data_IF_543957709325
#
_entry.id   IF_543957709325
#
_cell.length_a   1.000
_cell.length_b   1.000
_cell.length_c   1.000
_cell.angle_alpha   90.00
_cell.angle_beta   90.00
_cell.angle_gamma   90.00
#
_symmetry.space_group_name_H-M   'P 1'
#
loop_
_entity.id
_entity.type
_entity.pdbx_description
1 polymer ?
#
# COMPACT_ATOMS: atom_id res chain seq x y z
N UNK A 1 23.83 31.17 -3.12
CA UNK A 1 24.58 29.59 -2.69
C UNK A 1 23.28 28.64 -2.52
N UNK A 2 23.68 27.34 -3.49
CA UNK A 2 22.55 26.93 -3.64
C UNK A 2 23.33 25.46 -2.21
N UNK A 3 22.78 25.52 -1.26
CA UNK A 3 22.71 24.59 -0.48
C UNK A 3 22.96 23.08 -0.71
N UNK A 4 23.39 22.07 -1.01
CA UNK A 4 23.96 20.83 -1.44
C UNK A 4 22.80 20.56 0.03
N UNK A 5 22.13 19.52 -0.84
CA UNK A 5 21.46 18.41 0.33
C UNK A 5 22.63 17.83 1.37
N UNK A 6 22.16 17.59 2.64
CA UNK A 6 23.34 16.52 3.55
C UNK A 6 22.53 15.88 3.52
N UNK A 7 23.41 14.54 2.85
CA UNK A 7 23.11 13.38 2.96
C UNK A 7 23.84 12.36 4.57
N UNK A 8 22.98 11.80 4.97
CA UNK A 8 23.50 11.08 5.91
C UNK A 8 23.74 9.80 5.81
N UNK A 9 24.85 9.74 5.72
CA UNK A 9 25.56 7.87 5.04
C UNK A 9 25.35 6.86 6.40
N UNK A 10 24.33 6.25 6.34
CA UNK A 10 24.19 4.91 6.88
C UNK A 10 24.95 4.35 6.67
N UNK A 11 25.60 4.07 6.08
CA UNK A 11 26.72 2.71 5.79
C UNK A 11 28.30 3.60 6.11
N UNK A 12 28.95 2.55 6.68
CA UNK A 12 30.58 2.79 7.07
C UNK A 12 31.43 2.60 5.61
N UNK A 13 32.28 3.11 5.36
CA UNK A 13 33.61 2.50 4.56
C UNK A 13 33.63 1.30 3.73
N UNK A 14 33.23 0.25 4.29
CA UNK A 14 33.16 -0.69 3.77
C UNK A 14 31.62 -1.53 3.98
N UNK A 15 30.75 -0.88 3.29
CA UNK A 15 29.65 -0.63 3.03
C UNK A 15 28.48 -1.66 4.15
N UNK A 16 29.13 -1.25 5.57
CA UNK A 16 28.11 -2.69 6.07
C UNK A 16 27.60 -1.03 7.02
N UNK A 17 26.05 -1.45 7.52
CA UNK A 17 25.77 -0.17 8.27
C UNK A 17 26.54 -0.14 9.87
N UNK A 18 26.61 1.64 9.45
CA UNK A 18 27.08 1.75 11.02
C UNK A 18 26.68 1.22 12.22
N UNK A 19 27.81 1.07 13.45
CA UNK A 19 27.08 0.81 14.96
C UNK A 19 26.28 1.98 15.24
N UNK A 20 25.14 1.94 16.04
CA UNK A 20 24.67 2.75 16.70
C UNK A 20 25.02 3.83 17.06
N UNK A 21 26.98 3.49 17.95
CA UNK A 21 27.23 4.59 18.01
C UNK A 21 28.12 5.79 17.61
N UNK A 22 28.40 5.16 16.08
CA UNK A 22 29.11 5.64 15.05
C UNK A 22 28.07 6.76 14.64
N UNK A 23 26.77 5.95 14.43
CA UNK A 23 25.53 6.87 13.26
C UNK A 23 25.12 7.95 14.47
N UNK A 24 24.89 7.80 16.00
CA UNK A 24 24.56 8.73 16.55
C UNK A 24 25.65 10.01 16.67
N UNK A 25 27.23 9.47 17.32
CA UNK A 25 28.28 10.57 16.49
C UNK A 25 28.31 11.22 15.29
N UNK A 26 27.89 10.84 14.06
CA UNK A 26 27.74 11.36 12.93
C UNK A 26 26.33 12.29 13.00
N UNK A 27 25.49 11.85 13.47
CA UNK A 27 23.37 12.99 14.03
C UNK A 27 24.85 13.98 15.07
N UNK A 28 25.01 13.93 16.34
CA UNK A 28 25.89 14.84 16.99
C UNK A 28 26.66 15.81 16.23
N UNK A 29 27.26 15.58 15.22
CA UNK A 29 28.16 16.45 14.72
C UNK A 29 27.39 17.22 13.69
N UNK A 30 26.14 16.34 13.06
CA UNK A 30 25.56 17.06 12.08
C UNK A 30 25.12 18.37 12.89
N UNK A 31 24.40 17.95 13.72
CA UNK A 31 22.97 18.96 14.64
C UNK A 31 24.36 20.12 15.30
N UNK A 32 25.55 20.09 15.78
CA UNK A 32 26.23 20.65 15.87
C UNK A 32 26.74 21.77 14.81
N UNK A 33 27.18 21.47 13.39
CA UNK A 33 27.31 22.02 12.33
C UNK A 33 26.22 22.79 11.62
N UNK A 34 24.71 22.57 11.84
CA UNK A 34 23.77 23.19 11.71
C UNK A 34 23.28 24.56 12.67
N UNK A 35 24.20 24.53 13.58
CA UNK A 35 23.40 25.60 14.52
C UNK A 35 22.61 25.41 15.92
N UNK A 36 22.43 24.18 15.78
CA UNK A 36 21.44 23.67 16.62
C UNK A 36 20.95 24.84 18.06
N UNK A 37 19.57 25.37 18.31
CA UNK A 37 19.52 25.79 19.26
C UNK A 37 19.10 25.12 20.23
N UNK A 38 20.05 25.09 21.89
CA UNK A 38 19.28 24.31 23.05
C UNK A 38 18.55 24.06 23.21
N UNK A 39 17.09 24.82 22.93
CA UNK A 39 15.28 24.62 23.43
C UNK A 39 14.47 24.41 22.06
N UNK A 40 15.00 23.57 20.76
CA UNK A 40 13.93 22.99 20.02
C UNK A 40 13.85 21.49 20.73
N UNK A 41 12.35 21.10 20.33
CA UNK A 41 12.02 19.86 20.71
C UNK A 41 13.05 19.28 19.32
N UNK A 42 13.99 18.10 19.81
CA UNK A 42 14.77 17.85 19.19
C UNK A 42 14.21 16.34 18.43
N UNK A 43 14.10 15.91 17.15
CA UNK A 43 13.86 14.78 17.23
C UNK A 43 14.95 13.95 17.34
N UNK A 44 16.00 13.88 18.17
CA UNK A 44 17.21 13.34 19.07
C UNK A 44 16.79 13.04 19.79
N UNK A 45 15.99 13.37 20.33
CA UNK A 45 15.14 13.22 22.13
C UNK A 45 14.55 11.88 21.92
N UNK A 46 14.06 11.42 21.02
CA UNK A 46 13.69 10.11 20.13
C UNK A 46 14.45 8.79 20.15
N UNK A 47 15.71 9.18 20.11
CA UNK A 47 17.10 8.34 19.89
C UNK A 47 17.67 8.31 20.83
N UNK A 48 18.01 9.17 21.94
CA UNK A 48 19.00 9.24 23.35
C UNK A 48 18.05 9.40 24.10
N UNK A 49 17.35 8.77 24.47
CA UNK A 49 16.55 8.09 25.85
C UNK A 49 17.31 6.97 25.84
N UNK A 50 18.27 6.63 27.57
CA UNK A 50 18.21 5.18 27.49
C UNK A 50 16.81 4.16 27.86
N UNK A 51 15.93 4.55 27.93
CA UNK A 51 14.68 4.03 27.88
C UNK A 51 14.11 3.35 26.80
N UNK A 52 14.42 4.26 25.65
CA UNK A 52 13.97 3.78 24.48
C UNK A 52 15.03 2.17 24.13
N UNK A 53 14.61 1.54 24.25
CA UNK A 53 15.29 0.27 23.77
C UNK A 53 14.51 -0.20 22.35
N UNK A 54 14.63 0.37 21.16
CA UNK A 54 14.09 -0.26 19.83
C UNK A 54 13.58 -1.61 20.30
N UNK A 55 12.18 -1.44 20.15
CA UNK A 55 12.36 -3.14 19.84
C UNK A 55 12.33 -3.35 18.59
N UNK A 56 12.46 -4.95 18.29
CA UNK A 56 12.71 -5.24 17.00
C UNK A 56 11.60 -4.84 15.89
N UNK A 57 10.27 -4.80 16.57
CA UNK A 57 9.02 -4.14 15.73
C UNK A 57 9.18 -2.80 15.40
N UNK A 58 9.90 -1.78 16.19
CA UNK A 58 10.25 -0.32 15.52
C UNK A 58 11.49 -0.45 14.60
N UNK A 59 12.41 -1.23 14.88
CA UNK A 59 13.11 -1.56 13.84
C UNK A 59 12.47 -1.51 12.36
N UNK A 60 11.54 -2.85 12.00
CA UNK A 60 10.86 -3.46 11.65
C UNK A 60 10.25 -2.58 10.28
N UNK A 61 9.22 -1.50 11.64
CA UNK A 61 8.74 -0.67 11.26
C UNK A 61 9.44 0.85 10.28
N UNK A 62 10.41 1.29 10.68
CA UNK A 62 11.40 2.00 10.48
C UNK A 62 11.55 1.33 9.13
N UNK A 63 12.43 0.08 9.04
CA UNK A 63 12.49 -0.35 7.60
C UNK A 63 11.28 -0.04 6.65
N UNK A 64 10.44 -0.70 7.04
CA UNK A 64 9.33 -0.85 5.84
C UNK A 64 9.10 0.90 5.08
N UNK A 65 8.85 2.00 6.21
CA UNK A 65 8.87 3.27 6.26
C UNK A 65 9.45 3.81 5.19
N UNK A 66 11.02 3.32 5.24
CA UNK A 66 12.62 4.04 4.57
C UNK A 66 12.18 3.09 3.36
N UNK A 67 11.44 1.93 3.04
CA UNK A 67 11.58 1.09 1.92
C UNK A 67 10.18 1.43 1.19
N UNK A 68 9.55 2.23 1.75
CA UNK A 68 7.86 2.99 1.39
C UNK A 68 6.93 1.45 1.18
N UNK A 69 6.95 0.97 1.99
CA UNK A 69 6.06 -0.65 2.17
C UNK A 69 5.18 0.11 3.15
N UNK A 70 4.06 -0.43 2.78
CA UNK A 70 2.61 -0.46 3.28
C UNK A 70 1.95 -1.89 3.58
N UNK A 71 0.99 -2.54 4.12
CA UNK A 71 0.29 -3.69 4.37
C UNK A 71 -0.63 -3.16 4.98
N UNK A 72 -1.80 -4.36 4.14
CA UNK A 72 -3.17 -4.13 3.63
C UNK A 72 -3.92 -5.18 4.71
N UNK A 73 -4.49 -5.57 5.67
CA UNK A 73 -5.22 -6.73 6.35
C UNK A 73 -6.60 -6.39 6.49
N UNK A 74 -7.43 -6.23 7.49
CA UNK A 74 -8.72 -6.05 8.03
C UNK A 74 -8.77 -4.53 7.25
N UNK A 75 -9.46 -4.36 6.82
CA UNK A 75 -10.02 -2.93 6.27
C UNK A 75 -10.81 -1.66 6.88
N UNK A 76 -10.09 -0.97 7.46
CA UNK A 76 -11.27 -0.04 8.71
C UNK A 76 -10.96 1.75 8.42
N UNK A 77 -11.08 2.66 9.26
CA UNK A 77 -11.09 3.30 8.82
C UNK A 77 -9.58 4.20 10.07
N UNK A 78 -9.22 3.10 10.52
CA UNK A 78 -7.58 3.36 11.26
C UNK A 78 -6.25 3.13 10.60
N UNK A 79 -6.49 2.00 9.58
CA UNK A 79 -5.90 1.51 8.47
C UNK A 79 -5.95 2.49 6.99
N UNK A 80 -7.24 2.81 6.59
CA UNK A 80 -7.35 4.02 5.69
C UNK A 80 -6.90 5.20 5.74
N UNK A 81 -6.77 5.56 7.17
CA UNK A 81 -6.27 7.06 7.58
C UNK A 81 -4.40 6.90 7.86
N UNK A 82 -3.79 5.55 8.05
CA UNK A 82 -2.87 5.09 8.03
C UNK A 82 -2.18 5.11 6.31
N UNK A 83 -2.94 4.66 5.38
CA UNK A 83 -2.08 4.48 4.54
C UNK A 83 -2.58 6.12 3.43
N UNK A 84 -3.75 6.49 3.92
CA UNK A 84 -3.27 8.05 3.44
C UNK A 84 -2.36 8.89 3.56
N UNK A 85 -2.10 8.70 4.89
CA UNK A 85 -0.71 10.13 5.36
C UNK A 85 0.63 9.43 4.87
N UNK A 86 0.79 7.54 4.69
CA UNK A 86 2.04 7.90 4.85
C UNK A 86 2.17 8.22 2.98
N UNK A 87 1.53 8.30 1.90
CA UNK A 87 1.10 7.89 0.59
C UNK A 87 1.39 9.59 0.03
N UNK A 88 1.03 10.36 0.84
CA UNK A 88 0.77 11.90 1.08
C UNK A 88 1.84 12.25 1.56
N UNK A 89 2.64 11.69 2.55
CA UNK A 89 4.27 12.17 3.18
C UNK A 89 5.23 11.83 1.74
N UNK A 90 4.92 10.62 1.68
CA UNK A 90 6.26 10.38 0.33
C UNK A 90 6.07 10.83 -0.88
N UNK A 91 4.20 11.52 -1.28
CA UNK A 91 4.18 12.64 -2.31
C UNK A 91 4.95 13.89 -2.25
N UNK A 92 4.74 14.30 -0.75
CA UNK A 92 5.54 16.17 -0.51
C UNK A 92 7.00 15.73 -0.55
N UNK A 93 7.43 14.37 0.08
CA UNK A 93 8.95 14.17 -0.18
C UNK A 93 9.57 14.62 -1.39
N UNK A 94 8.94 13.75 -2.45
CA UNK A 94 9.39 13.50 -3.62
C UNK A 94 9.32 14.99 -4.31
N UNK A 95 7.83 15.35 -4.09
CA UNK A 95 7.60 16.80 -4.58
C UNK A 95 8.48 17.84 -4.05
N UNK A 96 9.29 17.84 -2.91
CA UNK A 96 9.92 18.66 -2.36
C UNK A 96 11.47 18.53 -2.56
N UNK A 97 11.71 17.67 -2.73
CA UNK A 97 13.19 17.01 -3.72
C UNK A 97 12.98 17.26 -5.09
N UNK A 98 12.18 17.71 -6.01
CA UNK A 98 11.75 17.87 -7.03
C UNK A 98 11.97 16.43 -8.13
N UNK A 99 11.91 15.32 -7.38
CA UNK A 99 12.38 14.18 -8.15
C UNK A 99 11.17 14.09 -9.72
N UNK A 100 11.57 13.76 -10.32
CA UNK A 100 10.85 13.36 -11.28
C UNK A 100 10.09 11.85 -11.76
N UNK A 101 8.76 11.65 -11.64
CA UNK A 101 8.36 10.90 -11.66
C UNK A 101 8.59 9.20 -11.73
N UNK A 102 9.50 9.25 -13.29
CA UNK A 102 10.19 8.30 -13.62
C UNK A 102 11.10 7.71 -12.53
N UNK A 103 12.04 8.64 -11.98
CA UNK A 103 12.95 8.56 -10.92
C UNK A 103 12.72 8.29 -9.51
N UNK A 104 10.98 8.31 -9.03
CA UNK A 104 10.54 8.23 -7.71
C UNK A 104 10.80 6.65 -7.51
N UNK A 105 11.16 6.53 -6.69
CA UNK A 105 11.11 4.83 -5.51
C UNK A 105 9.05 4.84 -5.76
N UNK A 106 9.49 3.77 -5.79
CA UNK A 106 7.98 3.40 -5.90
C UNK A 106 6.93 2.94 -4.47
N UNK A 107 5.74 3.71 -4.16
CA UNK A 107 5.01 2.75 -3.11
C UNK A 107 4.44 1.36 -3.36
N UNK A 108 5.16 0.61 -2.50
CA UNK A 108 4.81 -0.72 -2.31
C UNK A 108 3.91 -1.00 -1.39
N UNK A 109 2.72 -1.29 -1.80
CA UNK A 109 1.25 -1.82 -1.19
C UNK A 109 1.17 -3.34 -1.25
N UNK A 110 1.44 -3.88 0.21
CA UNK A 110 1.55 -5.82 0.24
C UNK A 110 -0.61 -5.91 0.63
N UNK A 111 -0.76 -6.68 0.04
CA UNK A 111 -2.18 -6.98 0.35
C UNK A 111 -2.60 -8.90 0.69
N UNK A 112 -2.72 -8.70 1.62
CA UNK A 112 -3.33 -9.99 2.39
C UNK A 112 -4.52 -9.80 3.10
N UNK A 113 -6.12 -9.78 2.69
CA UNK A 113 -6.91 -8.77 3.35
C UNK A 113 -8.58 -9.76 2.98
N UNK A 114 -9.11 -10.07 3.93
CA UNK A 114 -10.14 -10.58 3.87
C UNK A 114 -11.26 -9.47 3.31
N UNK A 115 -10.85 -8.26 3.29
CA UNK A 115 -11.40 -6.91 2.92
C UNK A 115 -11.51 -6.50 3.87
N UNK A 116 -13.11 -5.24 4.27
CA UNK A 116 -13.39 -4.72 5.02
C UNK A 116 -14.43 -3.67 5.02
N UNK A 117 -14.27 -2.14 5.39
CA UNK A 117 -15.60 -1.63 5.58
C UNK A 117 -15.80 -0.58 4.12
N UNK A 118 -16.19 -0.08 3.01
CA UNK A 118 -16.35 0.01 1.83
C UNK A 118 -15.93 2.13 1.97
N UNK A 119 -16.62 2.38 2.86
CA UNK A 119 -15.54 4.17 2.96
C UNK A 119 -14.35 3.78 3.05
N UNK A 120 -13.46 3.06 3.85
CA UNK A 120 -12.24 3.14 4.08
C UNK A 120 -11.65 2.34 2.80
N UNK A 121 -12.32 1.11 2.25
CA UNK A 121 -11.65 1.03 0.67
C UNK A 121 -11.64 2.16 0.00
N UNK A 122 -12.98 2.82 -0.07
CA UNK A 122 -12.75 3.82 -1.38
C UNK A 122 -11.48 4.48 -1.38
N UNK A 123 -11.25 5.51 0.46
CA UNK A 123 -10.05 6.51 0.87
C UNK A 123 -8.88 5.61 -0.07
N UNK A 124 -8.50 4.57 1.26
CA UNK A 124 -7.43 3.63 0.20
C UNK A 124 -7.19 4.15 -1.04
N UNK A 125 -8.54 3.35 -2.38
CA UNK A 125 -8.60 3.51 -3.60
C UNK A 125 -8.35 5.06 -3.97
N UNK A 126 -8.71 5.77 -3.37
CA UNK A 126 -8.27 7.14 -4.14
C UNK A 126 -7.34 7.78 -3.70
N UNK A 127 -7.01 7.64 -2.60
CA UNK A 127 -5.17 7.81 -1.91
C UNK A 127 -4.13 6.92 -3.20
N UNK A 128 -4.55 5.88 -3.26
CA UNK A 128 -3.67 5.15 -4.29
C UNK A 128 -3.84 5.80 -6.38
N UNK A 129 -4.80 5.76 -6.14
CA UNK A 129 -5.30 6.37 -7.73
C UNK A 129 -4.87 8.44 -7.85
N UNK A 130 -4.98 8.65 -6.79
CA UNK A 130 -4.61 10.53 -6.91
C UNK A 130 -3.17 10.57 -6.31
N UNK A 131 -1.89 9.28 -6.08
CA UNK A 131 -0.95 9.57 -5.71
C UNK A 131 0.29 10.10 -6.96
N UNK A 132 0.92 10.90 -7.10
CA UNK A 132 1.87 11.37 -8.15
C UNK A 132 3.19 10.43 -8.15
N UNK A 133 3.43 9.49 -7.11
CA UNK A 133 4.65 8.94 -7.01
C UNK A 133 3.79 7.33 -7.51
N UNK A 134 4.20 6.68 -8.38
CA UNK A 134 3.41 5.30 -8.79
C UNK A 134 3.59 4.22 -7.30
N UNK A 135 2.08 3.80 -7.29
CA UNK A 135 1.90 2.90 -5.99
C UNK A 135 1.76 1.67 -6.53
N UNK A 136 2.42 0.69 -6.20
CA UNK A 136 2.32 -0.81 -6.73
C UNK A 136 1.75 -1.61 -5.82
N UNK A 137 0.45 -2.22 -6.32
CA UNK A 137 0.23 -3.11 -5.06
C UNK A 137 0.16 -4.47 -5.86
N UNK A 138 0.63 -5.21 -4.40
CA UNK A 138 1.32 -6.77 -4.46
C UNK A 138 0.10 -7.57 -3.42
N UNK A 139 -0.63 -8.37 -4.12
CA UNK A 139 -1.23 -9.56 -3.34
C UNK A 139 -0.35 -10.59 -3.20
N UNK A 140 -0.04 -10.80 -1.99
CA UNK A 140 0.73 -11.61 -1.39
C UNK A 140 0.13 -12.99 -0.95
N UNK A 141 -1.11 -13.12 -0.67
CA UNK A 141 -2.20 -14.22 -0.10
C UNK A 141 -3.70 -13.88 -0.42
N UNK A 142 -4.42 -13.09 0.46
CA UNK A 142 -5.82 -13.09 0.19
C UNK A 142 -6.19 -11.68 -0.59
N UNK A 143 -6.15 -11.16 -1.44
CA UNK A 143 -7.17 -10.19 -1.81
C UNK A 143 -8.76 -10.21 -2.46
N UNK A 144 -9.26 -9.91 -1.46
CA UNK A 144 -10.61 -10.24 -1.29
C UNK A 144 -11.37 -8.92 -0.70
N UNK A 145 -12.87 -8.73 -1.30
CA UNK A 145 -13.92 -7.56 -1.12
C UNK A 145 -13.26 -6.47 -1.52
N UNK A 146 -12.69 -5.71 -0.27
CA UNK A 146 -11.99 -4.47 -0.15
C UNK A 146 -10.19 -4.63 -0.76
N UNK A 147 -9.82 -5.74 -0.17
CA UNK A 147 -8.42 -6.01 -0.53
C UNK A 147 -8.78 -5.81 -2.14
N UNK A 148 -9.22 -7.11 -2.98
CA UNK A 148 -9.62 -6.93 -4.31
C UNK A 148 -9.64 -5.53 -4.61
N UNK A 149 -11.00 -5.02 -4.67
CA UNK A 149 -10.62 -3.23 -4.99
C UNK A 149 -9.22 -2.54 -4.69
N UNK A 150 -8.76 -2.50 -3.40
CA UNK A 150 -7.46 -1.68 -3.44
C UNK A 150 -5.94 -2.60 -4.27
N UNK A 151 -6.33 -3.48 -4.65
CA UNK A 151 -5.48 -4.52 -5.68
C UNK A 151 -5.47 -3.29 -7.06
N UNK A 152 -6.60 -3.23 -7.49
CA UNK A 152 -7.13 -3.38 -8.76
C UNK A 152 -6.72 -1.96 -8.97
N UNK A 153 -6.48 -0.88 -7.93
CA UNK A 153 -6.49 0.24 -7.93
C UNK A 153 -5.10 0.63 -8.38
N UNK A 154 -3.82 -0.08 -8.08
CA UNK A 154 -2.30 0.08 -8.33
C UNK A 154 -1.88 0.63 -9.84
N UNK A 155 -0.76 1.26 -9.94
CA UNK A 155 -0.23 1.71 -11.24
C UNK A 155 0.50 0.30 -11.66
N UNK A 156 0.84 -0.16 -11.17
CA UNK A 156 1.14 -1.74 -11.37
C UNK A 156 0.85 -2.65 -10.72
N UNK A 157 -0.06 -3.55 -10.84
CA UNK A 157 -0.61 -4.75 -10.18
C UNK A 157 0.28 -6.01 -9.99
N UNK A 158 0.72 -6.56 -9.34
CA UNK A 158 1.26 -7.75 -9.10
C UNK A 158 0.44 -9.17 -7.86
N UNK A 159 1.14 -9.98 -8.06
CA UNK A 159 0.60 -11.09 -6.83
C UNK A 159 1.95 -12.28 -7.19
N UNK A 160 1.59 -12.36 -5.62
CA UNK A 160 2.22 -14.44 -5.57
C UNK A 160 1.68 -15.29 -6.55
N UNK A 161 2.19 -16.32 -6.42
CA UNK A 161 1.75 -17.80 -7.03
C UNK A 161 0.64 -18.18 -6.76
N UNK A 162 0.51 -17.94 -5.48
CA UNK A 162 -0.15 -18.67 -4.37
C UNK A 162 -1.10 -17.47 -4.11
N UNK A 163 -1.06 -16.71 -4.24
CA UNK A 163 -2.50 -15.62 -4.28
C UNK A 163 -3.66 -16.06 -4.57
N UNK A 164 -5.01 -15.55 -3.87
CA UNK A 164 -6.51 -15.85 -4.31
C UNK A 164 -7.38 -14.29 -4.18
N UNK A 165 -8.31 -14.33 -5.02
CA UNK A 165 -8.59 -13.30 -5.09
C UNK A 165 -10.42 -13.64 -4.87
N UNK A 166 -10.77 -12.64 -4.27
CA UNK A 166 -12.54 -12.77 -4.57
C UNK A 166 -12.92 -11.35 -4.86
N UNK A 167 -14.00 -11.33 -5.75
CA UNK A 167 -14.82 -10.26 -5.90
C UNK A 167 -16.20 -10.82 -5.77
N UNK A 168 -17.08 -9.45 -5.56
CA UNK A 168 -17.97 -9.23 -4.62
C UNK A 168 -18.19 -7.99 -4.65
N UNK A 169 -20.03 -7.60 -4.70
CA UNK A 169 -20.30 -6.05 -4.25
C UNK A 169 -20.51 -5.97 -3.09
N UNK A 170 -20.37 -6.47 -2.07
CA UNK A 170 -20.39 -6.46 -0.84
C UNK A 170 -21.76 -6.59 -0.12
N UNK A 171 -21.76 -6.83 0.81
CA UNK A 171 -23.33 -7.24 2.18
C UNK A 171 -23.37 -5.50 2.77
N UNK A 172 -24.56 -5.47 3.31
CA UNK A 172 -24.80 -4.37 3.65
C UNK A 172 -25.93 -4.72 4.58
N UNK A 173 -25.94 -4.07 6.15
CA UNK A 173 -27.83 -4.04 6.95
C UNK A 173 -27.78 -2.77 6.85
N UNK A 174 -28.88 -1.97 6.85
CA UNK A 174 -29.20 -0.54 6.77
C UNK A 174 -30.78 -0.42 7.22
N UNK A 175 -30.67 0.23 8.57
CA UNK A 175 -31.68 0.37 9.89
C UNK A 175 -32.07 1.66 9.72
N UNK A 176 -33.51 1.68 10.61
CA UNK A 176 -33.52 2.90 11.00
C UNK A 176 -35.59 3.23 10.38
N UNK A 177 -35.72 4.37 10.60
CA UNK A 177 -36.98 4.77 9.77
C UNK A 177 -37.14 4.38 8.09
N UNK A 178 -38.50 4.46 7.73
CA UNK A 178 -38.17 4.06 5.99
C UNK A 178 -37.87 5.31 5.57
N UNK A 179 -37.74 6.59 5.91
CA UNK A 179 -37.20 7.58 4.96
C UNK A 179 -35.05 7.56 5.34
N UNK A 180 -34.99 7.37 6.35
CA UNK A 180 -33.53 7.23 6.11
C UNK A 180 -32.96 5.52 5.97
N UNK A 181 -33.93 4.80 5.74
CA UNK A 181 -33.77 3.11 5.10
C UNK A 181 -33.45 3.95 3.40
N UNK A 182 -34.11 4.30 3.05
CA UNK A 182 -34.59 4.84 1.35
C UNK A 182 -33.63 5.79 1.33
N UNK A 183 -33.03 6.85 2.27
CA UNK A 183 -31.55 7.60 2.09
C UNK A 183 -30.55 7.13 2.21
N UNK A 184 -30.09 5.76 3.03
CA UNK A 184 -28.79 4.97 3.32
C UNK A 184 -29.06 4.24 2.41
N UNK A 185 -29.95 3.39 1.58
CA UNK A 185 -30.03 2.51 0.12
C UNK A 185 -29.08 3.21 -0.95
N UNK A 186 -30.14 4.33 -1.30
CA UNK A 186 -29.87 5.13 -2.30
C UNK A 186 -28.19 5.67 -1.97
N UNK A 187 -27.68 6.06 -1.14
CA UNK A 187 -26.10 6.30 -1.38
C UNK A 187 -24.90 5.03 -1.15
N UNK A 188 -25.45 3.94 -1.04
CA UNK A 188 -24.84 2.56 -0.59
C UNK A 188 -25.05 2.22 -2.10
N UNK A 189 -25.89 2.30 -3.10
CA UNK A 189 -26.15 2.01 -4.56
C UNK A 189 -25.14 3.22 -5.53
N UNK A 190 -25.18 4.34 -4.88
CA UNK A 190 -24.22 4.96 -5.25
C UNK A 190 -22.57 4.67 -4.93
N UNK A 191 -22.20 4.44 -4.00
CA UNK A 191 -20.73 4.05 -3.66
C UNK A 191 -20.20 2.84 -4.32
N UNK A 192 -21.65 1.40 -4.50
CA UNK A 192 -21.32 0.57 -5.29
C UNK A 192 -20.92 0.75 -6.73
N UNK A 193 -21.37 1.93 -7.76
CA UNK A 193 -21.51 2.46 -8.82
C UNK A 193 -19.75 3.18 -9.04
N UNK A 194 -19.59 3.14 -8.12
CA UNK A 194 -18.10 3.88 -7.68
C UNK A 194 -16.94 2.29 -8.15
N UNK A 195 -17.37 1.24 -7.15
CA UNK A 195 -16.36 0.66 -7.44
C UNK A 195 -16.75 -0.36 -8.91
N UNK A 196 -17.96 -0.27 -9.01
CA UNK A 196 -18.45 -1.18 -10.58
C UNK A 196 -17.40 -0.31 -11.23
N UNK A 197 -17.55 1.23 -11.70
CA UNK A 197 -16.81 1.53 -12.61
C UNK A 197 -14.97 1.93 -12.78
N UNK A 198 -14.85 1.33 -11.17
CA UNK A 198 -13.42 1.10 -11.17
C UNK A 198 -13.13 -0.38 -11.85
N UNK A 199 -13.69 -1.38 -11.34
CA UNK A 199 -13.38 -2.61 -12.26
C UNK A 199 -13.58 -2.35 -13.93
N UNK A 200 -14.21 -1.92 -14.09
CA UNK A 200 -14.56 -1.79 -15.41
C UNK A 200 -13.36 -1.10 -16.35
N UNK A 201 -13.07 -0.21 -15.44
CA UNK A 201 -11.81 1.00 -16.24
C UNK A 201 -10.60 0.29 -16.08
N UNK A 202 -10.32 -0.21 -14.81
CA UNK A 202 -9.26 -0.66 -14.47
C UNK A 202 -8.58 -2.51 -15.13
N UNK A 203 -9.48 -3.29 -15.24
CA UNK A 203 -9.42 -4.56 -15.56
C UNK A 203 -10.46 -4.63 -16.50
N UNK A 204 -9.56 -5.81 -17.74
CA UNK A 204 -10.36 -6.12 -18.47
C UNK A 204 -11.86 -7.41 -18.23
N UNK A 205 -12.13 -7.09 -17.03
CA UNK A 205 -13.85 -7.52 -16.96
C UNK A 205 -14.75 -6.63 -17.54
N UNK A 206 -15.64 -7.89 -18.45
CA UNK A 206 -16.74 -6.85 -19.30
C UNK A 206 -17.86 -6.21 -18.75
N UNK A 207 -18.66 -5.26 -18.76
CA UNK A 207 -19.86 -5.15 -18.13
C UNK A 207 -20.96 -6.49 -18.32
N UNK A 208 -21.02 -7.41 -18.62
CA UNK A 208 -21.63 -8.32 -19.03
C UNK A 208 -21.09 -9.26 -18.04
N UNK A 209 -19.36 -10.10 -18.01
CA UNK A 209 -19.27 -10.49 -16.98
C UNK A 209 -19.38 -10.11 -15.24
N UNK A 210 -19.20 -9.04 -15.60
CA UNK A 210 -19.57 -8.02 -13.84
C UNK A 210 -21.18 -7.99 -13.51
N UNK A 211 -22.25 -7.93 -14.49
CA UNK A 211 -23.40 -8.68 -13.76
C UNK A 211 -23.93 -9.58 -13.88
N UNK A 212 -23.05 -10.57 -14.50
CA UNK A 212 -23.11 -12.22 -14.51
C UNK A 212 -22.36 -12.74 -13.34
N UNK A 213 -21.98 -11.87 -12.19
CA UNK A 213 -20.63 -12.48 -11.34
C UNK A 213 -21.41 -11.46 -9.90
N UNK A 214 -21.25 -10.26 -10.08
CA UNK A 214 -21.64 -8.99 -9.31
C UNK A 214 -22.24 -9.90 -7.83
N UNK A 215 -23.36 -10.72 -8.02
CA UNK A 215 -24.55 -11.34 -6.83
C UNK A 215 -23.63 -11.86 -6.07
N UNK A 216 -22.64 -13.08 -6.88
CA UNK A 216 -22.34 -13.99 -5.88
C UNK A 216 -21.11 -13.94 -5.66
N UNK A 217 -20.30 -14.67 -4.86
CA UNK A 217 -18.69 -14.99 -4.26
C UNK A 217 -17.87 -15.48 -5.60
N UNK A 218 -17.40 -14.49 -6.19
CA UNK A 218 -16.80 -15.13 -7.00
C UNK A 218 -15.19 -15.47 -6.86
N UNK A 219 -15.13 -16.34 -6.60
CA UNK A 219 -13.53 -16.96 -6.60
C UNK A 219 -12.58 -17.07 -7.62
N UNK A 220 -11.28 -16.89 -8.16
CA UNK A 220 -10.45 -17.15 -8.50
C UNK A 220 -8.82 -16.94 -8.13
N UNK A 221 -8.02 -17.56 -9.26
CA UNK A 221 -6.42 -17.71 -8.31
C UNK A 221 -5.77 -16.96 -9.47
N UNK A 222 -4.60 -17.07 -9.39
CA UNK A 222 -3.73 -15.80 -9.86
C UNK A 222 -3.86 -15.86 -11.36
N UNK A 223 -3.76 -17.10 -12.29
CA UNK A 223 -3.90 -17.36 -13.78
C UNK A 223 -5.66 -16.54 -14.15
N UNK A 224 -6.13 -16.91 -13.42
CA UNK A 224 -7.91 -15.98 -13.83
C UNK A 224 -7.04 -14.75 -13.59
N UNK A 225 -6.70 -14.29 -12.85
CA UNK A 225 -6.56 -12.40 -12.81
C UNK A 225 -5.46 -11.83 -13.56
N UNK A 226 -4.73 -12.45 -13.78
CA UNK A 226 -3.82 -12.66 -15.01
C UNK A 226 -4.78 -11.92 -16.12
N UNK A 227 -5.23 -12.99 -16.86
CA UNK A 227 -6.71 -13.21 -17.81
C UNK A 227 -7.51 -12.14 -17.88
N UNK A 228 -8.08 -12.23 -16.75
CA UNK A 228 -9.08 -10.86 -16.13
C UNK A 228 -8.37 -9.29 -16.12
N UNK A 229 -7.20 -9.11 -16.45
CA UNK A 229 -6.27 -8.00 -15.93
C UNK A 229 -6.34 -7.13 -14.67
N UNK A 230 -6.55 -8.03 -13.39
CA UNK A 230 -7.07 -7.91 -12.24
C UNK A 230 -5.37 -7.64 -11.61
N UNK A 231 -4.36 -8.39 -12.21
CA UNK A 231 -3.23 -8.36 -12.27
C UNK A 231 -2.28 -7.73 -13.57
N UNK A 232 -1.07 -7.31 -13.54
CA UNK A 232 -0.37 -7.49 -14.72
C UNK A 232 0.41 -8.47 -15.28
N UNK A 233 1.63 -8.72 -13.90
CA UNK A 233 2.30 -9.87 -13.74
C UNK A 233 2.29 -10.57 -12.25
N UNK A 234 2.57 -11.47 -12.42
CA UNK A 234 3.25 -12.22 -10.85
C UNK A 234 4.50 -12.30 -10.59
N UNK A 235 4.49 -12.19 -9.36
CA UNK A 235 6.08 -12.39 -8.30
C UNK A 235 7.18 -13.50 -8.59
N UNK A 236 8.06 -13.65 -9.72
CA UNK A 236 8.42 -14.73 -10.20
C UNK A 236 9.04 -15.57 -8.69
N UNK A 237 9.30 -16.59 -8.64
CA UNK A 237 9.73 -17.57 -7.63
C UNK A 237 11.94 -17.14 -8.35
N UNK A 238 12.60 -16.48 -7.31
CA UNK A 238 13.54 -16.30 -7.26
C UNK A 238 14.34 -17.80 -7.86
N UNK A 239 13.61 -18.45 -7.28
CA UNK A 239 14.37 -19.92 -7.61
C UNK A 239 13.84 -21.03 -8.92
N UNK A 240 13.01 -20.41 -9.50
CA UNK A 240 12.46 -20.60 -10.95
C UNK A 240 11.97 -22.47 -10.50
N UNK A 241 10.42 -22.61 -10.44
CA UNK A 241 10.00 -24.31 -11.00
C UNK A 241 9.31 -24.67 -9.76
N UNK A 242 9.16 -24.24 -8.40
CA UNK A 242 7.38 -24.77 -7.43
C UNK A 242 6.37 -25.00 -8.17
N UNK A 243 6.24 -24.42 -9.32
CA UNK A 243 4.76 -23.91 -9.94
C UNK A 243 4.35 -23.68 -10.96
N UNK A 244 6.01 -24.79 -11.86
CA UNK A 244 5.32 -25.36 -13.62
C UNK A 244 4.10 -26.57 -13.63
N UNK A 245 2.93 -25.78 -14.04
CA UNK A 245 1.69 -26.48 -14.41
C UNK A 245 2.07 -27.97 -15.28
N UNK A 246 2.41 -29.14 -14.74
CA UNK A 246 2.47 -30.39 -14.84
C UNK A 246 1.21 -31.05 -15.91
N UNK A 247 0.30 -30.06 -16.20
CA UNK A 247 -1.20 -29.98 -16.42
C UNK A 247 -1.08 -30.15 -18.21
N UNK A 248 0.37 -30.53 -19.30
CA UNK A 248 0.19 -31.37 -20.45
C UNK A 248 0.23 -32.21 -20.54
N UNK A 249 -0.53 -33.07 -20.51
CA UNK A 249 -1.04 -34.63 -20.16
C UNK A 249 -2.51 -34.87 -20.66
N UNK A 250 -3.16 -34.44 -21.48
CA UNK A 250 -4.20 -35.48 -22.16
C UNK A 250 -5.02 -34.83 -23.05
#
# INVERSE_FOLDING_TARGET
MTEQPIKIDLCGENGKLKSKEDFLKDMEKLYSELGGKENGPCYMDLFTSPENSFSPDDVLDRQQFIERKLYIDAIDGELAQYVLEHIQFWNSEDAFDQTPVEERIPIQVYINSPGGELVSTLQIVDAIRNSKTPVYTIATGSAYSGGFFICIAGHKRMAYPNASFLFHEGSTVIAGNADRVDQNHKFYVYQRKQLKNLVLNTTKISKKLYEEQKDRDWWFDVKKALELGVIDETCNDVNGGIYEDEDNED
#
